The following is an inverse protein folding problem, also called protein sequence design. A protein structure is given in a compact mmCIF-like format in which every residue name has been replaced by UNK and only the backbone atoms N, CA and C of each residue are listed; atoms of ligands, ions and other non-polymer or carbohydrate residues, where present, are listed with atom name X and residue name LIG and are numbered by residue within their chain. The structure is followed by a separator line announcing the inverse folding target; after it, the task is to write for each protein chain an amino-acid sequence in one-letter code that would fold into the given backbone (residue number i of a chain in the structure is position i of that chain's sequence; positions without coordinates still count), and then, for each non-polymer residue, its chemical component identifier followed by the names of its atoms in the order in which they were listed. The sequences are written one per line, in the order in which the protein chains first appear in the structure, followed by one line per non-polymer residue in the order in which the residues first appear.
data_IF_652398128471
#
_entry.id   IF_652398128471
#
_cell.length_a   1.000
_cell.length_b   1.000
_cell.length_c   1.000
_cell.angle_alpha   90.00
_cell.angle_beta   90.00
_cell.angle_gamma   90.00
#
_symmetry.space_group_name_H-M   'P 1'
#
loop_
_entity.id
_entity.type
_entity.pdbx_description
1 polymer ?
#
# COMPACT_ATOMS: atom_id res chain seq x y z
N UNK A 1 -8.62 17.99 -11.14
CA UNK A 1 -8.90 16.59 -10.85
C UNK A 1 -7.70 16.20 -9.18
N UNK A 2 -8.55 16.02 -8.25
CA UNK A 2 -7.91 15.38 -7.20
C UNK A 2 -7.04 14.14 -6.94
N UNK A 3 -6.05 13.66 -7.58
CA UNK A 3 -5.37 12.53 -7.50
C UNK A 3 -5.14 12.11 -5.90
N UNK A 4 -5.92 10.21 -5.69
CA UNK A 4 -5.92 10.14 -4.46
C UNK A 4 -5.10 9.22 -4.39
N UNK A 5 -3.84 9.69 -4.18
CA UNK A 5 -2.49 8.99 -3.61
C UNK A 5 -2.51 7.72 -2.76
N UNK A 6 -3.71 7.60 -1.80
CA UNK A 6 -4.04 6.07 -1.54
C UNK A 6 -5.12 5.47 -1.61
N UNK A 7 -5.76 5.12 -3.34
CA UNK A 7 -6.92 4.73 -3.50
C UNK A 7 -6.94 3.23 -3.52
N UNK A 8 -5.26 2.59 -3.57
CA UNK A 8 -5.26 1.17 -3.62
C UNK A 8 -5.62 0.85 -2.61
N UNK A 9 -4.85 1.65 -1.26
CA UNK A 9 -4.98 1.06 0.28
C UNK A 9 -6.63 0.98 1.12
N UNK A 10 -7.23 1.92 0.19
CA UNK A 10 -8.77 2.13 1.03
C UNK A 10 -9.42 1.38 0.22
N UNK A 11 -9.64 0.93 -0.86
CA UNK A 11 -10.43 -0.13 -1.76
C UNK A 11 -9.99 -1.53 -1.21
N UNK A 12 -8.64 -1.84 -1.32
CA UNK A 12 -8.21 -3.03 0.00
C UNK A 12 -8.62 -3.30 0.91
N UNK A 13 -8.66 -1.90 2.09
CA UNK A 13 -8.89 -2.01 3.13
C UNK A 13 -10.48 -2.27 3.53
N UNK A 14 -11.28 -1.38 2.67
CA UNK A 14 -12.54 -1.74 2.77
C UNK A 14 -13.12 -3.02 2.19
N UNK A 15 -12.34 -3.32 1.29
CA UNK A 15 -12.74 -4.77 0.62
C UNK A 15 -12.65 -6.04 1.96
N UNK A 16 -11.13 -5.90 2.87
CA UNK A 16 -10.90 -6.39 3.24
C UNK A 16 -11.89 -6.46 4.88
N UNK A 17 -12.15 -5.34 5.18
CA UNK A 17 -13.20 -5.41 6.37
C UNK A 17 -14.63 -5.63 6.04
N UNK A 18 -15.15 -5.62 4.75
CA UNK A 18 -16.34 -6.27 4.04
C UNK A 18 -16.26 -8.02 3.39
N UNK A 19 -14.91 -8.53 3.91
CA UNK A 19 -14.73 -9.67 3.36
C UNK A 19 -15.41 -10.66 3.28
N UNK A 20 -16.31 -11.10 4.07
CA UNK A 20 -17.53 -11.90 4.15
C UNK A 20 -18.47 -11.49 3.42
N UNK A 21 -19.27 -10.10 3.37
CA UNK A 21 -20.11 -10.02 2.28
C UNK A 21 -19.50 -9.53 1.01
N UNK A 22 -18.46 -9.31 0.67
CA UNK A 22 -17.61 -9.85 -0.69
C UNK A 22 -17.37 -11.42 -1.24
N UNK A 23 -17.26 -12.23 -0.30
CA UNK A 23 -17.70 -13.69 -0.67
C UNK A 23 -18.55 -13.75 -1.28
N UNK A 24 -19.96 -13.26 -0.11
CA UNK A 24 -21.01 -14.29 0.02
C UNK A 24 -21.62 -13.55 -1.56
N UNK A 25 -21.69 -12.31 -1.65
CA UNK A 25 -21.67 -11.41 -3.17
C UNK A 25 -21.15 -12.13 -4.26
N UNK A 26 -19.87 -12.70 -4.35
CA UNK A 26 -19.50 -13.26 -5.53
C UNK A 26 -19.76 -14.45 -5.96
N UNK A 27 -20.62 -15.20 -4.58
CA UNK A 27 -21.13 -16.87 -4.30
C UNK A 27 -22.16 -16.71 -5.26
N UNK A 28 -23.06 -15.56 -4.64
CA UNK A 28 -24.44 -15.94 -4.97
C UNK A 28 -24.30 -15.41 -6.81
N UNK A 29 -23.67 -14.15 -6.75
CA UNK A 29 -23.90 -13.82 -8.98
C UNK A 29 -23.28 -15.29 -9.09
N UNK A 30 -22.29 -16.03 -8.85
CA UNK A 30 -22.07 -17.16 -9.36
C UNK A 30 -22.92 -18.26 -9.89
N UNK A 31 -23.86 -18.56 -8.91
CA UNK A 31 -24.80 -19.41 -8.80
C UNK A 31 -25.79 -19.19 -9.98
N UNK A 32 -26.26 -17.94 -9.88
CA UNK A 32 -27.28 -17.70 -10.82
C UNK A 32 -26.85 -17.80 -12.45
N UNK A 33 -25.41 -17.85 -12.55
CA UNK A 33 -24.78 -18.07 -14.06
C UNK A 33 -25.18 -19.31 -14.39
N UNK A 34 -24.46 -19.83 -15.41
CA UNK A 34 -23.79 -21.35 -15.77
C UNK A 34 -22.46 -21.46 -16.56
N UNK A 35 -22.22 -22.66 -17.01
CA UNK A 35 -20.96 -22.83 -17.51
C UNK A 35 -19.97 -22.09 -17.46
N UNK A 36 -19.31 -21.90 -18.46
CA UNK A 36 -17.77 -21.13 -18.34
C UNK A 36 -18.08 -19.33 -17.06
N UNK A 37 -19.35 -18.98 -17.29
CA UNK A 37 -19.37 -17.32 -16.47
C UNK A 37 -19.29 -18.38 -15.22
N UNK A 38 -19.92 -18.98 -14.97
CA UNK A 38 -19.57 -19.42 -13.36
C UNK A 38 -18.63 -19.89 -12.84
N UNK A 39 -18.17 -20.54 -13.03
CA UNK A 39 -16.73 -20.88 -13.43
C UNK A 39 -15.36 -20.04 -13.09
N UNK A 40 -15.66 -18.75 -13.43
CA UNK A 40 -14.75 -17.11 -14.13
C UNK A 40 -15.27 -16.46 -12.88
N UNK A 41 -16.71 -16.54 -12.16
CA UNK A 41 -17.35 -15.88 -10.87
C UNK A 41 -16.76 -16.66 -9.94
N UNK A 42 -17.13 -17.75 -9.64
CA UNK A 42 -16.76 -18.58 -8.76
C UNK A 42 -14.93 -18.38 -8.53
N UNK A 43 -14.10 -17.96 -9.22
CA UNK A 43 -12.70 -17.97 -9.13
C UNK A 43 -12.42 -16.31 -8.61
N UNK A 44 -13.30 -15.66 -8.27
CA UNK A 44 -13.07 -14.34 -7.54
C UNK A 44 -13.68 -14.16 -6.54
N UNK A 45 -14.51 -15.31 -5.93
CA UNK A 45 -14.00 -15.79 -4.26
C UNK A 45 -12.69 -15.87 -3.93
N UNK A 46 -11.75 -15.11 -2.99
CA UNK A 46 -10.88 -15.33 -2.22
C UNK A 46 -10.41 -16.24 -1.18
N UNK A 47 -9.91 -16.93 -1.33
CA UNK A 47 -9.88 -18.05 -0.25
C UNK A 47 -8.87 -17.74 0.81
N UNK A 48 -9.06 -18.23 1.96
CA UNK A 48 -8.07 -17.70 3.24
C UNK A 48 -6.97 -17.11 3.23
N UNK A 49 -6.23 -18.17 2.57
CA UNK A 49 -4.59 -17.69 1.87
C UNK A 49 -4.53 -16.73 1.04
N UNK A 50 -5.81 -16.13 0.12
CA UNK A 50 -5.47 -15.33 -0.57
C UNK A 50 -5.73 -13.82 0.63
N UNK A 51 -6.30 -13.83 1.43
CA UNK A 51 -6.91 -12.79 2.55
C UNK A 51 -5.84 -12.73 3.10
N UNK A 52 -5.14 -13.82 3.28
CA UNK A 52 -4.13 -13.39 4.53
C UNK A 52 -2.86 -12.85 3.35
N UNK A 53 -3.05 -13.11 2.50
CA UNK A 53 -2.09 -11.96 1.58
C UNK A 53 -2.55 -10.84 1.29
N UNK A 54 -4.26 -10.17 1.08
CA UNK A 54 -4.01 -9.43 1.29
C UNK A 54 -3.88 -8.45 2.89
N UNK A 55 -4.10 -9.38 3.39
CA UNK A 55 -3.21 -8.81 5.25
C UNK A 55 -2.02 -8.23 4.87
N UNK A 56 -1.34 -8.76 4.35
CA UNK A 56 -0.01 -8.55 4.02
C UNK A 56 0.45 -7.26 3.10
N UNK A 57 -0.30 -7.12 2.31
CA UNK A 57 -0.75 -6.35 0.99
C UNK A 57 -0.76 -5.01 1.82
N UNK A 58 -1.79 -4.78 2.75
CA UNK A 58 -2.21 -4.13 3.41
C UNK A 58 -1.39 -3.50 4.33
N UNK A 59 -0.98 -4.05 5.26
CA UNK A 59 0.07 -3.63 6.06
C UNK A 59 1.78 -3.09 5.03
N UNK A 60 2.11 -3.57 4.31
CA UNK A 60 2.83 -3.04 2.86
C UNK A 60 2.46 -1.35 2.80
N UNK A 61 1.51 -1.41 2.38
CA UNK A 61 0.99 -0.05 1.85
C UNK A 61 0.99 0.92 2.95
N UNK A 62 0.24 0.24 4.14
CA UNK A 62 -0.10 1.48 5.28
C UNK A 62 1.06 2.16 5.52
N UNK A 63 2.14 1.51 5.25
CA UNK A 63 3.69 2.27 6.14
C UNK A 63 3.80 3.35 4.54
N UNK A 64 3.32 3.14 3.64
CA UNK A 64 3.27 4.50 2.81
C UNK A 64 2.16 5.54 2.95
N UNK A 65 0.88 5.21 3.54
CA UNK A 65 0.15 5.56 3.71
C UNK A 65 0.15 6.43 4.99
N UNK A 66 0.90 6.16 5.60
CA UNK A 66 1.48 6.87 7.25
C UNK A 66 2.76 7.93 6.63
N UNK A 67 3.52 7.59 5.78
CA UNK A 67 4.27 8.45 5.21
C UNK A 67 4.03 9.72 4.98
N UNK A 68 2.78 9.51 3.93
CA UNK A 68 1.95 10.01 3.01
C UNK A 68 1.21 11.40 3.72
N UNK A 69 0.44 10.58 5.12
CA UNK A 69 -0.23 11.65 5.91
C UNK A 69 0.64 12.52 6.59
N UNK A 70 1.67 12.06 6.67
CA UNK A 70 3.48 13.23 7.58
C UNK A 70 3.31 14.20 6.62
N UNK A 71 3.66 13.83 5.55
CA UNK A 71 3.68 15.04 4.34
C UNK A 71 2.61 15.92 4.24
N UNK A 72 1.51 15.59 4.39
CA UNK A 72 -0.09 16.26 3.76
C UNK A 72 -0.85 16.99 4.62
N UNK A 73 0.25 17.60 5.10
CA UNK A 73 -0.66 18.54 6.65
C UNK A 73 -1.15 20.32 5.61
N UNK A 74 -2.53 20.36 5.68
CA UNK A 74 -2.82 21.84 4.53
C UNK A 74 -2.58 22.88 6.00
N UNK A 75 -2.46 22.60 6.78
CA UNK A 75 -2.24 23.34 8.23
C UNK A 75 -1.35 23.80 8.49
N UNK A 76 -0.07 23.05 8.37
CA UNK A 76 1.39 23.24 9.29
C UNK A 76 2.04 22.79 8.07
N UNK A 77 3.13 23.83 8.00
CA UNK A 77 4.98 23.35 7.55
C UNK A 77 4.61 21.92 7.69
N UNK A 78 5.01 21.43 6.79
CA UNK A 78 5.44 19.55 6.68
C UNK A 78 6.95 19.76 6.15
N UNK A 79 7.52 20.52 5.84
CA UNK A 79 8.76 20.37 4.84
C UNK A 79 9.93 19.84 5.95
N UNK A 80 9.81 20.49 7.06
CA UNK A 80 10.81 19.50 8.33
C UNK A 80 10.35 18.35 8.64
N UNK A 81 9.17 18.16 8.28
CA UNK A 81 8.70 16.33 8.37
C UNK A 81 9.41 15.62 7.06
N UNK A 82 9.40 16.14 6.07
CA UNK A 82 10.16 15.59 4.60
C UNK A 82 11.04 14.16 4.54
N UNK A 83 12.18 14.50 5.26
CA UNK A 83 13.14 13.67 5.21
C UNK A 83 13.10 12.51 6.43
N UNK A 84 12.35 12.76 7.76
CA UNK A 84 12.17 11.75 8.88
C UNK A 84 10.92 10.80 8.07
N UNK A 85 10.03 11.29 7.91
CA UNK A 85 8.89 10.18 6.87
C UNK A 85 9.04 9.79 5.52
N UNK A 86 10.39 9.99 4.71
CA UNK A 86 10.99 9.39 3.58
C UNK A 86 12.00 8.71 4.13
N UNK A 87 12.63 8.49 5.36
CA UNK A 87 13.47 7.64 6.24
C UNK A 87 12.83 6.70 6.93
N UNK A 88 11.88 7.21 7.30
CA UNK A 88 10.70 5.90 7.82
C UNK A 88 9.66 5.30 7.16
N UNK A 89 9.57 5.51 6.08
CA UNK A 89 9.26 4.75 5.02
C UNK A 89 10.08 3.57 4.38
N UNK A 90 11.37 4.04 4.00
CA UNK A 90 12.76 3.31 3.69
C UNK A 90 12.78 2.34 4.64
N UNK A 91 13.05 2.52 6.03
CA UNK A 91 12.72 1.70 6.84
C UNK A 91 12.08 0.73 6.96
N UNK A 92 10.49 1.07 7.01
CA UNK A 92 9.64 -0.41 7.28
C UNK A 92 9.43 -1.27 6.14
N UNK A 93 9.93 -0.40 4.72
CA UNK A 93 9.41 -1.33 3.65
C UNK A 93 11.40 -2.17 4.03
N UNK A 94 12.47 -1.77 4.34
CA UNK A 94 13.67 -2.67 4.41
C UNK A 94 13.30 -3.93 5.38
N UNK A 95 12.25 -3.50 6.33
CA UNK A 95 12.37 -4.43 7.92
C UNK A 95 10.92 -5.78 6.89
N UNK A 96 10.37 -4.73 6.21
CA UNK A 96 9.48 -6.08 5.55
C UNK A 96 10.00 -7.13 4.41
N UNK A 97 11.10 -6.47 3.76
CA UNK A 97 11.60 -7.23 2.62
C UNK A 97 12.54 -8.66 3.66
N UNK A 98 12.90 -8.06 4.99
CA UNK A 98 13.58 -9.10 5.70
C UNK A 98 12.41 -10.20 6.30
N UNK A 99 11.44 -10.24 6.36
CA UNK A 99 10.23 -10.95 6.76
C UNK A 99 9.56 -11.77 6.08
N UNK A 100 10.08 -12.99 6.54
CA UNK A 100 9.52 -14.07 5.56
C UNK A 100 8.58 -14.18 4.47
N UNK A 101 7.54 -13.98 5.59
CA UNK A 101 6.16 -14.09 5.25
C UNK A 101 5.79 -12.50 3.30
N UNK A 102 6.75 -11.70 3.62
CA UNK A 102 6.75 -11.03 2.16
C UNK A 102 7.35 -11.13 1.24
N UNK A 103 7.85 -12.39 1.11
CA UNK A 103 9.02 -13.20 -0.24
C UNK A 103 8.55 -12.90 -1.47
N UNK A 104 6.94 -13.15 -1.39
CA UNK A 104 6.04 -12.61 -2.61
C UNK A 104 5.87 -11.24 -3.01
N UNK A 105 6.63 -10.31 -2.00
CA UNK A 105 6.33 -8.82 -2.31
C UNK A 105 7.85 -8.46 -2.55
N UNK A 106 8.74 -9.07 -1.83
CA UNK A 106 10.35 -8.72 -1.95
C UNK A 106 10.90 -8.25 -3.56
N UNK A 107 10.30 -8.61 -4.65
CA UNK A 107 11.12 -7.89 -5.81
C UNK A 107 10.29 -6.41 -5.53
N UNK A 108 8.52 -6.49 -5.64
CA UNK A 108 8.48 -4.93 -5.62
C UNK A 108 8.98 -4.02 -4.51
N UNK A 109 9.07 -4.60 -3.34
CA UNK A 109 9.49 -3.57 -2.29
C UNK A 109 10.86 -3.27 -2.54
N UNK A 110 12.04 -4.08 -3.44
CA UNK A 110 13.35 -3.23 -3.88
C UNK A 110 13.22 -2.52 -4.86
N UNK A 111 12.41 -2.47 -5.61
CA UNK A 111 11.78 -1.91 -6.46
C UNK A 111 11.45 -0.56 -6.00
N UNK A 112 10.50 -0.44 -4.87
CA UNK A 112 10.38 0.83 -4.06
C UNK A 112 11.23 1.62 -3.37
N UNK A 113 12.12 0.45 -2.59
CA UNK A 113 13.37 0.94 -2.04
C UNK A 113 14.37 1.57 -3.00
N UNK A 114 14.70 1.64 -4.14
CA UNK A 114 15.10 2.09 -5.53
C UNK A 114 14.90 3.28 -5.54
N UNK A 115 13.98 3.29 -6.44
CA UNK A 115 12.65 4.61 -6.22
C UNK A 115 12.78 5.69 -4.95
N UNK A 116 12.85 5.08 -3.68
CA UNK A 116 13.14 5.93 -2.71
C UNK A 116 14.37 6.50 -2.57
N UNK A 117 15.52 5.71 -3.01
CA UNK A 117 17.07 6.10 -2.92
C UNK A 117 16.95 7.59 -4.16
N UNK A 118 16.45 7.13 -5.32
CA UNK A 118 16.34 8.52 -6.26
C UNK A 118 15.51 9.66 -5.75
N UNK A 119 14.56 9.80 -4.92
CA UNK A 119 14.54 10.70 -4.43
C UNK A 119 14.60 11.23 -3.06
N UNK A 120 15.28 10.50 -2.62
CA UNK A 120 16.32 10.97 -1.14
C UNK A 120 17.88 11.46 -1.86
N UNK A 121 18.31 11.29 -2.77
CA UNK A 121 19.42 12.10 -3.66
C UNK A 121 18.95 13.23 -4.36
N UNK A 122 17.46 13.84 -4.83
CA UNK A 122 16.87 14.44 -5.09
C UNK A 122 16.63 15.60 -4.33
N UNK A 123 16.52 15.29 -2.79
CA UNK A 123 16.52 16.11 -1.94
C UNK A 123 17.74 16.48 -1.61
N UNK A 124 18.56 16.07 -1.25
CA UNK A 124 20.06 16.46 -1.15
C UNK A 124 20.86 17.65 -1.85
N UNK A 125 20.30 17.55 -3.11
CA UNK A 125 20.57 18.50 -4.07
C UNK A 125 19.86 20.44 -3.79
N UNK A 126 19.13 19.88 -2.64
CA UNK A 126 18.50 21.49 -2.21
C UNK A 126 18.43 21.45 -0.57
N UNK A 127 19.25 23.06 -0.62
CA UNK A 127 18.88 23.00 0.75
C UNK A 127 17.69 23.20 2.14
N UNK A 128 16.53 23.48 1.01
CA UNK A 128 15.43 23.97 1.42
C UNK A 128 15.29 22.36 2.61
N UNK A 129 15.37 22.00 2.57
CA UNK A 129 15.21 20.55 3.86
C UNK A 129 16.20 20.95 5.05
N UNK A 130 17.25 21.04 5.07
CA UNK A 130 18.17 21.01 5.56
C UNK A 130 18.35 22.67 6.66
N UNK A 131 16.95 23.85 5.90
CA UNK A 131 16.95 25.03 6.44
C UNK A 131 15.64 24.30 7.55
N UNK A 132 14.82 23.78 6.78
CA UNK A 132 13.43 23.64 7.10
C UNK A 132 14.08 22.71 8.95
N UNK A 133 14.97 21.70 8.72
CA UNK A 133 15.18 20.96 9.83
C UNK A 133 15.82 21.90 10.99
N UNK A 134 16.81 22.86 10.52
CA UNK A 134 17.55 23.72 11.58
C UNK A 134 16.52 25.12 12.79
#
# INVERSE_FOLDING_TARGET
MKVRWSSTYAMLDRAHNLKESVNDFAFEIAMDEVGEKRQKLAKLQLSEAEWTRVDLFLNLLAVAEQAQHRFSSDLKSTLHLALPALESLHAGWTQLAADPRYIHFVPAIEEALEKMDEYYQKTANSDAYTFAMG
#
